data_IF_191587092628
#
_entry.id   IF_191587092628
#
_cell.length_a   1.000
_cell.length_b   1.000
_cell.length_c   1.000
_cell.angle_alpha   90.00
_cell.angle_beta   90.00
_cell.angle_gamma   90.00
#
_symmetry.space_group_name_H-M   'P 1'
#
loop_
_entity.id
_entity.type
_entity.pdbx_description
1 polymer ?
#
# COMPACT_ATOMS: atom_id res chain seq x y z
N UNK A 1 -41.82 -56.23 -13.36
CA UNK A 1 -41.44 -54.98 -13.34
C UNK A 1 -40.53 -54.85 -12.49
N UNK A 2 -39.41 -54.36 -13.19
CA UNK A 2 -38.67 -53.67 -12.44
C UNK A 2 -38.27 -52.13 -13.04
N UNK A 3 -38.71 -51.55 -11.80
CA UNK A 3 -38.58 -50.19 -11.68
C UNK A 3 -37.14 -49.59 -11.37
N UNK A 4 -36.17 -48.84 -12.53
CA UNK A 4 -35.02 -48.41 -12.33
C UNK A 4 -35.45 -47.36 -11.51
N UNK A 5 -35.31 -46.98 -10.61
CA UNK A 5 -34.82 -45.83 -10.07
C UNK A 5 -33.22 -45.69 -10.20
N UNK A 6 -33.34 -44.08 -11.08
CA UNK A 6 -32.35 -43.14 -11.53
C UNK A 6 -32.21 -42.46 -10.46
N UNK A 7 -30.67 -42.48 -9.80
CA UNK A 7 -30.36 -41.46 -8.80
C UNK A 7 -29.90 -40.51 -9.34
N UNK A 8 -30.49 -39.27 -9.77
CA UNK A 8 -29.51 -38.26 -10.40
C UNK A 8 -28.74 -37.68 -9.19
N UNK A 9 -27.50 -37.88 -9.42
CA UNK A 9 -26.65 -37.16 -8.76
C UNK A 9 -26.27 -35.45 -9.42
N UNK A 10 -27.18 -34.84 -8.50
CA UNK A 10 -26.50 -33.39 -8.96
C UNK A 10 -25.34 -33.10 -8.15
N UNK A 11 -24.53 -32.87 -9.39
CA UNK A 11 -22.94 -32.41 -8.72
C UNK A 11 -23.16 -30.66 -8.45
N UNK A 12 -23.52 -30.43 -7.24
CA UNK A 12 -23.49 -29.03 -6.95
C UNK A 12 -21.56 -28.65 -7.13
N UNK A 13 -21.96 -28.25 -8.63
CA UNK A 13 -20.33 -27.42 -8.56
C UNK A 13 -20.31 -26.09 -7.91
N UNK A 14 -19.84 -26.24 -6.40
CA UNK A 14 -19.13 -24.65 -5.58
C UNK A 14 -18.64 -24.30 -6.46
N UNK A 15 -19.00 -23.76 -7.46
CA UNK A 15 -17.88 -22.38 -8.03
C UNK A 15 -17.27 -21.54 -6.76
N UNK A 16 -16.20 -21.83 -6.43
CA UNK A 16 -15.81 -20.87 -5.27
C UNK A 16 -15.42 -19.52 -6.58
N UNK A 17 -16.26 -18.60 -6.47
CA UNK A 17 -16.24 -17.42 -7.30
C UNK A 17 -14.58 -16.87 -6.17
N UNK A 18 -13.34 -17.14 -6.55
CA UNK A 18 -12.38 -16.12 -5.92
C UNK A 18 -12.59 -15.19 -6.42
N UNK A 19 -12.85 -14.05 -5.84
CA UNK A 19 -12.97 -12.52 -5.43
C UNK A 19 -11.62 -12.23 -6.03
N UNK A 20 -11.18 -12.02 -7.08
CA UNK A 20 -9.79 -11.25 -7.35
C UNK A 20 -10.15 -9.88 -6.48
N UNK A 21 -9.13 -9.98 -5.22
CA UNK A 21 -9.13 -8.50 -4.81
C UNK A 21 -9.71 -7.27 -4.69
N UNK A 22 -10.53 -7.13 -4.96
CA UNK A 22 -10.70 -5.96 -5.41
C UNK A 22 -11.28 -4.78 -4.42
N UNK A 23 -11.08 -3.59 -4.70
CA UNK A 23 -11.79 -2.54 -3.23
C UNK A 23 -10.62 -1.87 -2.78
N UNK A 24 -11.07 -1.09 -2.20
CA UNK A 24 -10.27 -0.06 -1.35
C UNK A 24 -8.80 -0.88 -0.33
N UNK A 25 -9.30 -2.13 0.07
CA UNK A 25 -8.80 -2.88 1.10
C UNK A 25 -7.55 -3.78 0.50
N UNK A 26 -7.89 -3.57 -0.94
CA UNK A 26 -6.28 -4.60 -2.04
C UNK A 26 -4.25 -3.97 -1.25
N UNK A 27 -4.96 -2.63 -1.22
CA UNK A 27 -3.57 -1.94 -0.79
C UNK A 27 -3.16 -2.13 0.71
N UNK A 28 -3.69 -2.96 1.66
CA UNK A 28 -3.73 -3.00 3.39
C UNK A 28 -2.35 -4.11 3.11
N UNK A 29 -1.13 -4.39 3.90
CA UNK A 29 -0.26 -5.14 4.08
C UNK A 29 1.41 -4.49 3.90
N UNK A 30 2.44 -5.13 3.19
CA UNK A 30 3.63 -5.11 3.85
C UNK A 30 4.19 -4.76 2.36
N UNK A 31 5.06 -3.92 1.66
CA UNK A 31 5.30 -3.15 0.52
C UNK A 31 7.11 -3.14 1.06
N UNK A 32 7.90 -3.68 -0.40
CA UNK A 32 9.07 -3.50 -0.04
C UNK A 32 9.53 -2.40 -1.05
N UNK A 33 10.45 -1.55 -0.44
CA UNK A 33 10.73 0.04 -1.30
C UNK A 33 11.74 -0.56 -2.85
N UNK A 34 11.28 0.19 -3.58
CA UNK A 34 11.95 -0.30 -4.89
C UNK A 34 13.75 -0.05 -4.66
N UNK A 35 14.38 0.69 -3.87
CA UNK A 35 15.58 -0.12 -3.57
C UNK A 35 15.72 -1.02 -2.20
N UNK A 36 14.74 -1.80 -2.21
CA UNK A 36 14.87 -2.92 -0.94
C UNK A 36 15.52 -2.78 0.23
N UNK A 37 15.36 -1.61 0.75
CA UNK A 37 15.89 -0.75 1.79
C UNK A 37 15.29 -0.59 2.84
N UNK A 38 13.86 -0.50 2.73
CA UNK A 38 12.96 -0.70 3.59
C UNK A 38 11.38 -0.81 3.30
N UNK A 39 10.43 -1.56 4.20
CA UNK A 39 9.29 -1.91 4.32
C UNK A 39 8.34 -1.02 4.80
N UNK A 40 7.16 -1.12 4.10
CA UNK A 40 6.09 0.27 4.81
C UNK A 40 4.90 -1.11 4.93
N UNK A 41 4.14 -0.41 5.62
CA UNK A 41 3.19 -1.14 6.56
C UNK A 41 1.92 -0.15 6.22
N UNK A 42 1.10 -0.66 5.46
CA UNK A 42 -0.27 0.13 4.82
C UNK A 42 -1.28 -0.47 6.02
N UNK A 43 -2.20 0.55 6.38
CA UNK A 43 -3.24 0.29 7.06
C UNK A 43 -4.34 1.01 7.26
N UNK A 44 -5.35 0.89 7.33
CA UNK A 44 -6.63 1.81 7.40
C UNK A 44 -6.77 2.00 8.99
N UNK A 45 -7.41 3.36 9.02
CA UNK A 45 -7.74 3.80 10.26
C UNK A 45 -8.95 5.24 10.11
N UNK A 46 -10.05 4.79 10.54
CA UNK A 46 -11.40 4.70 9.52
C UNK A 46 -11.48 5.03 8.63
N UNK A 47 -11.67 5.69 7.42
CA UNK A 47 -11.91 5.81 6.08
C UNK A 47 -10.98 5.93 5.47
N UNK A 48 -9.64 6.53 6.14
CA UNK A 48 -8.17 7.25 5.42
C UNK A 48 -7.60 5.64 5.76
N UNK A 49 -6.27 5.94 4.38
CA UNK A 49 -5.04 4.71 4.60
C UNK A 49 -3.82 5.54 4.63
N UNK A 50 -2.81 4.35 5.65
CA UNK A 50 -1.84 5.34 6.11
C UNK A 50 -0.30 4.24 5.89
N UNK A 51 0.45 4.71 5.61
CA UNK A 51 1.75 3.73 5.91
C UNK A 51 2.71 3.88 7.08
N UNK A 52 3.62 3.32 7.59
CA UNK A 52 4.68 3.51 8.18
C UNK A 52 5.63 2.24 7.89
N UNK A 53 6.88 2.84 8.46
CA UNK A 53 7.93 2.07 8.07
C UNK A 53 8.08 0.86 8.94
N UNK A 54 8.22 -0.29 8.38
CA UNK A 54 8.05 -1.76 8.94
C UNK A 54 9.64 -2.70 8.99
N UNK A 55 10.18 -1.78 8.57
CA UNK A 55 11.36 -2.86 8.19
C UNK A 55 12.62 -1.51 7.34
N UNK A 56 13.73 -1.59 8.18
CA UNK A 56 14.90 -1.18 7.35
C UNK A 56 16.20 -1.84 7.34
N UNK A 57 16.53 -1.63 6.23
CA UNK A 57 18.07 -2.64 5.75
C UNK A 57 19.14 -2.25 7.04
N UNK A 58 19.51 -0.95 7.40
CA UNK A 58 20.06 -0.39 8.51
C UNK A 58 19.48 0.52 9.40
N UNK A 59 19.12 -1.21 10.61
CA UNK A 59 18.77 -0.64 11.67
C UNK A 59 19.34 0.88 12.12
N UNK A 60 18.58 1.30 13.20
CA UNK A 60 18.90 2.38 14.18
C UNK A 60 19.18 3.75 13.57
N UNK A 61 18.41 3.91 11.92
CA UNK A 61 18.48 5.19 11.24
C UNK A 61 17.71 6.20 11.98
N UNK A 62 17.92 7.20 12.03
CA UNK A 62 17.12 8.41 12.64
C UNK A 62 16.84 9.40 11.48
N UNK A 63 15.44 10.49 11.70
CA UNK A 63 15.01 10.93 10.92
C UNK A 63 16.08 12.42 10.68
N UNK A 64 17.37 12.08 10.91
CA UNK A 64 18.33 13.43 10.70
C UNK A 64 17.63 14.51 9.62
N UNK A 65 17.43 14.12 8.64
CA UNK A 65 16.48 15.18 8.00
C UNK A 65 15.72 16.04 7.54
N UNK A 66 14.57 15.65 8.99
CA UNK A 66 13.74 16.43 9.15
C UNK A 66 14.07 17.71 9.22
N UNK A 67 12.89 18.82 8.89
CA UNK A 67 13.07 20.12 9.10
C UNK A 67 12.65 20.63 10.51
N UNK A 68 12.52 19.97 10.66
CA UNK A 68 12.03 20.27 12.44
C UNK A 68 13.09 19.69 13.03
N UNK A 69 14.09 20.57 13.93
CA UNK A 69 15.06 20.27 14.99
C UNK A 69 14.72 19.10 15.94
N UNK A 70 13.79 19.38 16.18
CA UNK A 70 12.78 18.47 17.45
C UNK A 70 12.59 17.02 17.45
N UNK A 71 12.68 17.16 15.58
CA UNK A 71 12.37 15.41 15.48
C UNK A 71 13.43 14.58 14.69
N UNK A 72 14.16 14.86 14.28
CA UNK A 72 15.45 14.62 14.14
C UNK A 72 16.12 13.55 14.41
N UNK A 73 15.73 13.33 16.03
CA UNK A 73 16.44 12.31 16.70
C UNK A 73 14.74 10.48 16.92
N UNK A 74 14.14 11.03 15.86
CA UNK A 74 13.27 10.07 16.27
C UNK A 74 13.56 8.49 15.02
N UNK A 75 13.21 7.91 15.66
CA UNK A 75 13.58 6.39 14.82
C UNK A 75 12.62 6.69 13.24
N UNK A 76 13.13 6.04 12.57
CA UNK A 76 12.36 5.61 10.98
C UNK A 76 11.41 4.60 11.24
N UNK A 77 12.05 3.85 11.78
CA UNK A 77 10.92 2.16 12.24
C UNK A 77 9.92 3.20 12.54
N UNK A 78 8.38 3.12 12.64
CA UNK A 78 7.62 2.96 12.82
C UNK A 78 7.03 4.40 12.23
N UNK A 79 8.03 5.01 11.73
CA UNK A 79 7.37 6.58 11.55
C UNK A 79 6.50 6.06 10.41
N UNK A 80 5.14 7.22 10.40
CA UNK A 80 4.01 7.37 9.36
C UNK A 80 4.98 8.56 8.31
N UNK A 81 5.12 7.48 6.96
CA UNK A 81 5.41 8.33 6.44
C UNK A 81 4.53 8.57 5.21
N UNK A 82 2.94 7.87 5.02
CA UNK A 82 1.66 7.78 4.27
C UNK A 82 0.94 8.19 5.19
N UNK A 83 0.22 9.30 4.75
CA UNK A 83 -0.88 9.82 5.36
C UNK A 83 -2.19 10.44 4.54
N UNK A 84 -3.22 10.41 4.89
CA UNK A 84 -4.79 10.55 4.52
C UNK A 84 -5.06 10.79 3.57
N UNK A 85 -4.59 8.98 2.97
CA UNK A 85 -5.22 8.44 1.58
C UNK A 85 -6.54 8.27 1.64
N UNK A 86 -7.08 8.83 0.63
CA UNK A 86 -8.35 8.11 0.00
C UNK A 86 -9.41 7.46 -0.84
N UNK A 87 -9.61 6.28 -0.70
CA UNK A 87 -9.84 5.60 -1.87
C UNK A 87 -10.92 5.88 -3.20
N UNK A 88 -10.50 6.66 -4.13
CA UNK A 88 -11.22 7.15 -5.04
C UNK A 88 -12.08 6.26 -6.04
N UNK A 89 -12.03 4.60 -6.19
CA UNK A 89 -12.38 4.00 -6.58
C UNK A 89 -11.07 3.45 -7.70
N UNK A 90 -10.33 3.72 -8.01
CA UNK A 90 -9.57 3.47 -9.11
C UNK A 90 -8.09 3.45 -8.20
N UNK A 91 -7.72 4.58 -6.97
CA UNK A 91 -6.14 5.30 -6.73
C UNK A 91 -6.71 4.97 -5.09
N UNK A 92 -5.31 5.49 -4.76
CA UNK A 92 -5.44 6.49 -3.23
C UNK A 92 -4.93 7.74 -3.27
N UNK A 93 -5.91 8.63 -2.82
CA UNK A 93 -5.30 10.13 -3.61
C UNK A 93 -5.63 11.10 -2.47
N UNK A 94 -5.15 12.65 -2.46
CA UNK A 94 -5.34 13.41 -1.51
C UNK A 94 -4.51 13.20 -0.36
N UNK A 95 -3.40 11.93 -0.48
CA UNK A 95 -2.57 11.76 0.79
C UNK A 95 -1.05 12.59 0.32
N UNK A 96 -0.24 12.35 1.29
CA UNK A 96 1.03 12.82 1.51
C UNK A 96 1.86 11.97 1.71
N UNK A 97 3.22 12.03 1.34
CA UNK A 97 4.27 11.49 1.32
C UNK A 97 5.17 11.98 2.10
N UNK A 98 5.91 11.45 2.98
CA UNK A 98 7.39 12.17 3.27
C UNK A 98 8.64 11.05 3.39
N UNK A 99 9.32 11.88 2.74
CA UNK A 99 10.92 11.46 2.09
C UNK A 99 11.45 11.58 3.52
N UNK A 100 12.14 10.37 4.09
CA UNK A 100 13.03 10.75 5.02
C UNK A 100 14.48 11.07 4.61
N UNK A 101 14.95 10.54 3.15
CA UNK A 101 15.91 10.76 2.47
C UNK A 101 16.17 12.26 2.04
N UNK A 102 15.36 12.95 1.86
CA UNK A 102 15.49 14.53 2.07
C UNK A 102 15.02 15.73 2.58
N UNK A 103 13.74 14.99 4.09
CA UNK A 103 13.41 15.84 4.95
C UNK A 103 11.45 16.27 4.01
N UNK A 104 11.74 15.96 2.97
CA UNK A 104 10.78 16.60 2.14
C UNK A 104 9.21 16.15 2.34
N UNK A 105 8.42 16.61 2.14
CA UNK A 105 6.76 15.92 2.02
C UNK A 105 5.62 16.43 0.80
N UNK A 106 5.36 15.43 0.08
CA UNK A 106 4.97 15.85 -1.40
C UNK A 106 3.53 15.40 -1.11
N UNK A 107 2.58 16.03 -2.42
CA UNK A 107 1.40 15.55 -2.42
C UNK A 107 1.83 13.96 -3.11
N UNK A 108 0.50 12.79 -2.93
CA UNK A 108 1.20 11.58 -3.28
C UNK A 108 -0.45 10.73 -3.97
N UNK A 109 -0.17 9.86 -4.75
CA UNK A 109 -1.34 9.32 -5.55
C UNK A 109 -0.80 7.58 -5.49
N UNK A 110 -1.33 7.02 -4.99
CA UNK A 110 -1.20 5.45 -4.92
C UNK A 110 -1.98 4.78 -5.88
N UNK A 111 -1.27 3.29 -6.89
CA UNK A 111 -1.72 2.69 -7.53
C UNK A 111 -1.74 1.39 -6.93
N UNK A 112 -2.49 0.68 -7.23
CA UNK A 112 -2.42 -0.93 -7.38
C UNK A 112 -1.89 -1.50 -8.16
N UNK A 113 -1.47 -2.34 -9.03
CA UNK A 113 -1.97 -3.00 -10.22
C UNK A 113 -0.63 -4.55 -10.06
N UNK A 114 -1.02 -5.17 -11.54
CA UNK A 114 -0.19 -6.00 -11.32
C UNK A 114 -0.85 -7.51 -10.86
N UNK A 115 -2.14 -7.23 -10.42
CA UNK A 115 -2.28 -8.77 -9.57
C UNK A 115 -2.28 -8.34 -8.43
N UNK A 116 -2.44 -6.67 -7.81
CA UNK A 116 -2.15 -6.54 -6.35
C UNK A 116 -0.71 -6.31 -5.77
N UNK A 117 0.33 -7.13 -6.74
CA UNK A 117 1.68 -7.31 -6.69
C UNK A 117 2.68 -5.94 -6.29
N UNK A 118 2.11 -4.74 -7.26
CA UNK A 118 2.72 -3.70 -7.54
C UNK A 118 2.21 -2.70 -6.73
N UNK A 119 2.51 -1.50 -6.26
CA UNK A 119 2.43 -0.26 -6.26
C UNK A 119 2.84 1.14 -6.53
N UNK A 120 2.62 1.42 -7.23
CA UNK A 120 3.26 3.30 -8.24
C UNK A 120 3.24 3.87 -6.90
N UNK A 121 4.01 4.46 -6.35
CA UNK A 121 4.18 5.83 -5.49
C UNK A 121 4.22 6.91 -6.09
N UNK A 122 3.35 7.56 -6.77
CA UNK A 122 3.45 9.33 -7.44
C UNK A 122 3.75 10.30 -6.74
N UNK A 123 4.92 10.89 -5.71
CA UNK A 123 4.72 11.85 -5.37
C UNK A 123 5.19 13.21 -6.55
N UNK A 124 4.63 14.27 -6.11
CA UNK A 124 4.61 15.15 -7.06
C UNK A 124 4.13 16.89 -6.04
N UNK A 125 4.65 18.04 -6.67
CA UNK A 125 4.62 19.55 -6.01
C UNK A 125 3.70 20.13 -7.22
N UNK A 126 2.62 20.93 -6.52
CA UNK A 126 1.62 21.24 -7.67
C UNK A 126 0.79 20.09 -8.23
N UNK A 127 1.14 19.51 -9.56
CA UNK A 127 0.22 19.08 -10.30
C UNK A 127 1.00 17.60 -10.48
N UNK A 128 -0.01 16.41 -10.39
CA UNK A 128 0.71 15.15 -10.49
C UNK A 128 1.45 14.84 -12.11
N UNK A 129 1.67 15.66 -12.99
CA UNK A 129 2.38 15.70 -14.03
C UNK A 129 3.62 16.00 -14.61
N UNK A 130 4.12 16.66 -12.73
CA UNK A 130 5.37 16.95 -12.83
C UNK A 130 5.95 16.35 -11.74
N UNK A 131 5.56 15.33 -11.43
CA UNK A 131 6.09 14.21 -10.13
C UNK A 131 7.03 13.20 -10.09
N UNK A 132 7.46 12.41 -9.63
CA UNK A 132 8.16 11.16 -9.90
C UNK A 132 7.11 9.60 -9.18
N UNK A 133 7.54 9.17 -10.25
CA UNK A 133 7.05 7.72 -9.37
C UNK A 133 8.31 6.28 -9.22
N UNK A 134 7.65 5.60 -7.95
CA UNK A 134 8.39 5.04 -7.40
C UNK A 134 7.62 3.83 -7.53
N UNK A 135 8.16 2.50 -7.66
CA UNK A 135 7.83 1.09 -7.60
C UNK A 135 7.51 0.22 -6.41
N UNK A 136 7.38 -0.31 -5.62
CA UNK A 136 7.38 -1.29 -4.56
C UNK A 136 6.30 -2.18 -4.66
N UNK A 137 7.03 -3.17 -4.35
CA UNK A 137 6.13 -5.02 -4.48
C UNK A 137 6.14 -5.04 -3.50
N UNK A 138 5.20 -6.43 -3.30
CA UNK A 138 4.54 -6.78 -1.61
C UNK A 138 5.33 -7.69 -1.73
N UNK A 139 5.69 -7.71 0.00
CA UNK A 139 6.19 -8.66 0.54
C UNK A 139 5.78 -9.10 1.42
#
# INVERSE_FOLDING_TARGET
MRTTFLLLFSTLILHANSFANSGPDVILGEWLSQEKDGKISIYKQGDKYYGKISWGKTPGRKDAKNPDAKLKNRDLIGLVILQDFKYTGSAWENGKIYDPNSGKTYDCILKVKDNNKVLDIRGYVGVPMFGRTATWTRS
#
